data_IF_450039992315
#
_entry.id   IF_450039992315
#
_cell.length_a   1.000
_cell.length_b   1.000
_cell.length_c   1.000
_cell.angle_alpha   90.00
_cell.angle_beta   90.00
_cell.angle_gamma   90.00
#
_symmetry.space_group_name_H-M   'P 1'
#
loop_
_entity.id
_entity.type
_entity.pdbx_description
1 polymer ?
#
# COMPACT_ATOMS: atom_id res chain seq x y z
N UNK A 1 23.44 16.07 -45.95
CA UNK A 1 24.22 15.49 -44.71
C UNK A 1 24.12 15.74 -43.84
N UNK A 2 24.31 17.06 -42.92
CA UNK A 2 24.56 18.03 -41.88
C UNK A 2 22.64 17.90 -41.20
N UNK A 3 21.99 17.82 -42.38
CA UNK A 3 20.34 18.00 -41.78
C UNK A 3 19.62 16.53 -41.58
N UNK A 4 20.43 15.59 -42.25
CA UNK A 4 19.72 14.77 -41.69
C UNK A 4 20.35 13.79 -40.53
N UNK A 5 21.76 14.76 -39.84
CA UNK A 5 22.14 13.96 -38.23
C UNK A 5 20.91 14.99 -37.33
N UNK A 6 21.32 15.88 -37.95
CA UNK A 6 20.46 16.56 -37.13
C UNK A 6 18.76 16.32 -36.37
N UNK A 7 18.37 16.07 -37.43
CA UNK A 7 16.36 14.93 -37.94
C UNK A 7 16.81 13.91 -37.00
N UNK A 8 17.94 13.21 -37.18
CA UNK A 8 17.94 11.46 -36.66
C UNK A 8 18.55 11.88 -35.16
N UNK A 9 19.25 12.32 -34.53
CA UNK A 9 19.03 13.15 -33.13
C UNK A 9 17.81 13.81 -32.37
N UNK A 10 17.41 14.58 -32.99
CA UNK A 10 16.07 15.34 -32.79
C UNK A 10 15.02 14.14 -32.25
N UNK A 11 14.86 13.01 -33.43
CA UNK A 11 14.01 11.62 -33.69
C UNK A 11 14.31 11.03 -32.18
N UNK A 12 15.53 10.78 -31.71
CA UNK A 12 15.50 9.77 -30.86
C UNK A 12 15.87 10.51 -29.36
N UNK A 13 15.92 11.85 -29.24
CA UNK A 13 15.42 12.72 -28.58
C UNK A 13 13.92 12.39 -28.06
N UNK A 14 13.48 12.56 -28.97
CA UNK A 14 11.66 13.07 -28.35
C UNK A 14 11.34 11.42 -28.05
N UNK A 15 11.62 10.21 -28.63
CA UNK A 15 11.63 9.05 -28.45
C UNK A 15 12.04 8.40 -26.62
N UNK A 16 13.06 9.03 -26.20
CA UNK A 16 13.01 9.11 -24.78
C UNK A 16 12.56 9.65 -24.31
N UNK A 17 12.46 10.88 -24.11
CA UNK A 17 11.64 11.92 -23.58
C UNK A 17 10.28 10.97 -23.25
N UNK A 18 9.29 10.81 -24.65
CA UNK A 18 8.08 10.02 -24.56
C UNK A 18 7.90 8.68 -23.82
N UNK A 19 8.88 8.03 -23.53
CA UNK A 19 9.18 6.63 -22.55
C UNK A 19 9.35 7.51 -21.32
N UNK A 20 9.90 8.31 -20.72
CA UNK A 20 9.70 9.14 -19.33
C UNK A 20 8.49 9.33 -19.22
N UNK A 21 7.83 10.35 -19.97
CA UNK A 21 6.32 10.55 -19.54
C UNK A 21 5.46 9.80 -19.93
N UNK A 22 5.91 8.06 -20.59
CA UNK A 22 4.40 6.80 -20.26
C UNK A 22 4.92 5.81 -19.41
N UNK A 23 5.66 6.42 -18.52
CA UNK A 23 5.80 5.89 -17.09
C UNK A 23 4.87 6.38 -15.77
N UNK A 24 3.74 6.41 -16.33
CA UNK A 24 2.54 7.25 -15.45
C UNK A 24 1.97 5.64 -14.88
N UNK A 25 2.58 4.59 -14.61
CA UNK A 25 1.99 3.61 -13.50
C UNK A 25 1.64 4.62 -12.31
N UNK A 26 -0.18 4.95 -11.73
CA UNK A 26 0.23 5.58 -10.84
C UNK A 26 0.41 4.59 -9.89
N UNK A 27 1.05 4.79 -8.73
CA UNK A 27 1.45 3.59 -7.41
C UNK A 27 -0.36 3.66 -7.05
N UNK A 28 -0.99 2.77 -6.90
CA UNK A 28 -2.44 2.50 -6.32
C UNK A 28 -1.62 2.32 -5.06
N UNK A 29 -1.84 3.27 -4.25
CA UNK A 29 -1.87 3.74 -2.83
C UNK A 29 -2.91 2.49 -2.14
N UNK A 30 -2.35 1.37 -1.57
CA UNK A 30 -2.77 0.31 -0.96
C UNK A 30 -3.72 1.40 0.54
N UNK A 31 -4.88 1.53 0.21
CA UNK A 31 -5.55 2.07 1.59
C UNK A 31 -5.58 1.57 2.76
N UNK A 32 -4.61 1.17 3.64
CA UNK A 32 -4.55 0.39 4.72
C UNK A 32 -6.19 0.82 5.44
N UNK A 33 -6.51 -0.34 6.11
CA UNK A 33 -7.91 -0.62 7.05
C UNK A 33 -7.55 -1.05 8.05
N UNK A 34 -8.41 -0.69 9.48
CA UNK A 34 -8.14 -1.01 10.42
C UNK A 34 -9.28 -1.86 11.22
N UNK A 35 -8.98 -3.21 11.88
CA UNK A 35 -8.99 -4.05 12.09
C UNK A 35 -9.11 -4.66 13.54
N UNK A 36 -10.11 -5.01 14.52
CA UNK A 36 -9.98 -5.51 15.35
C UNK A 36 -8.82 -7.07 16.07
N UNK A 37 -7.76 -6.00 16.86
CA UNK A 37 -6.60 -6.33 17.38
C UNK A 37 -7.01 -8.24 17.90
N UNK A 38 -7.90 -9.36 17.05
CA UNK A 38 -7.74 -10.37 17.73
C UNK A 38 -6.96 -11.15 19.07
N UNK A 39 -5.79 -11.28 18.72
CA UNK A 39 -4.88 -11.54 19.27
C UNK A 39 -4.45 -10.84 20.87
N UNK A 40 -4.52 -9.52 20.62
CA UNK A 40 -4.47 -8.90 21.85
C UNK A 40 -5.56 -9.20 22.46
N UNK A 41 -7.16 -8.99 22.25
CA UNK A 41 -8.56 -9.41 22.87
C UNK A 41 -8.37 -10.40 23.59
N UNK A 42 -8.12 -11.49 22.80
CA UNK A 42 -7.52 -13.24 23.22
C UNK A 42 -6.98 -12.96 24.32
N UNK A 43 -5.90 -12.09 24.74
CA UNK A 43 -4.72 -11.77 25.51
C UNK A 43 -5.66 -11.43 26.70
N UNK A 44 -5.60 -10.03 26.99
CA UNK A 44 -6.60 -9.75 27.80
C UNK A 44 -8.10 -10.23 28.16
N UNK A 45 -8.88 -10.79 27.76
CA UNK A 45 -9.78 -11.95 27.65
C UNK A 45 -9.47 -13.12 28.71
N UNK A 46 -8.34 -13.79 28.22
CA UNK A 46 -7.64 -15.13 29.14
C UNK A 46 -7.22 -14.42 30.41
N UNK A 47 -6.37 -13.09 30.56
CA UNK A 47 -5.76 -13.02 31.40
C UNK A 47 -6.87 -12.07 32.32
N UNK A 48 -8.46 -11.97 31.81
CA UNK A 48 -9.48 -11.78 32.80
C UNK A 48 -9.99 -12.87 33.47
N UNK A 49 -10.45 -13.62 32.61
CA UNK A 49 -10.74 -15.03 32.93
C UNK A 49 -10.07 -15.73 34.41
N UNK A 50 -8.41 -15.55 34.20
CA UNK A 50 -7.80 -15.89 35.06
C UNK A 50 -7.88 -15.66 36.60
N UNK A 51 -8.22 -14.06 36.62
CA UNK A 51 -8.28 -12.98 37.38
C UNK A 51 -9.53 -12.88 38.33
N UNK A 52 -10.88 -13.79 37.22
CA UNK A 52 -12.33 -13.51 37.87
C UNK A 52 -13.01 -12.25 37.56
N UNK A 53 -13.13 -11.39 36.58
CA UNK A 53 -12.89 -10.21 36.47
C UNK A 53 -13.51 -10.35 34.98
N UNK A 54 -14.84 -9.06 34.50
CA UNK A 54 -15.41 -9.43 33.09
C UNK A 54 -14.94 -8.08 32.54
N UNK A 55 -14.38 -8.25 31.17
CA UNK A 55 -14.00 -7.29 29.71
C UNK A 55 -15.04 -6.87 29.17
N UNK A 56 -15.58 -5.94 29.20
CA UNK A 56 -16.59 -4.69 28.04
C UNK A 56 -15.61 -4.07 27.34
N UNK A 57 -15.75 -4.52 25.87
CA UNK A 57 -14.80 -3.71 25.05
C UNK A 57 -16.23 -2.40 24.41
N UNK A 58 -15.72 -1.03 24.70
CA UNK A 58 -16.56 -0.40 24.05
C UNK A 58 -15.79 0.17 22.81
N UNK A 59 -14.69 0.67 22.81
CA UNK A 59 -13.77 0.64 21.67
C UNK A 59 -12.21 -0.28 21.60
N UNK A 60 -12.79 -1.57 21.16
CA UNK A 60 -11.45 -2.96 20.73
C UNK A 60 -10.43 -2.58 20.47
N UNK A 61 -9.41 -2.79 20.71
CA UNK A 61 -8.10 -2.37 20.22
C UNK A 61 -8.05 -2.70 19.15
N UNK A 62 -7.77 -1.97 17.98
CA UNK A 62 -7.14 -1.91 16.41
C UNK A 62 -5.75 -1.90 15.89
N UNK A 63 -5.73 -2.62 14.75
CA UNK A 63 -4.39 -2.80 14.39
C UNK A 63 -5.05 -2.37 12.76
N UNK A 64 -3.74 -1.55 12.19
CA UNK A 64 -3.68 -1.44 11.14
C UNK A 64 -3.12 -2.48 10.17
N UNK A 65 -4.21 -2.82 9.01
CA UNK A 65 -3.77 -4.13 8.17
C UNK A 65 -3.36 -3.19 6.85
N UNK A 66 -2.51 -3.81 5.98
CA UNK A 66 -2.39 -3.36 4.24
C UNK A 66 -3.40 -4.23 3.53
N UNK A 67 -4.25 -3.29 2.37
CA UNK A 67 -5.47 -4.00 2.18
C UNK A 67 -5.08 -5.19 1.26
N UNK A 68 -5.55 -6.10 1.27
CA UNK A 68 -5.39 -7.57 0.90
C UNK A 68 -5.24 -7.36 -1.03
N UNK A 69 -5.80 -6.40 -1.63
CA UNK A 69 -5.95 -5.95 -2.91
C UNK A 69 -4.21 -5.82 -3.19
N UNK A 70 -3.44 -5.46 -2.40
CA UNK A 70 -1.53 -5.45 -2.81
C UNK A 70 -1.26 -6.41 -2.71
N UNK A 71 -1.61 -8.10 -2.57
CA UNK A 71 -0.85 -9.03 -3.02
C UNK A 71 -1.40 -10.01 -4.33
N UNK A 72 -1.96 -9.86 -5.03
CA UNK A 72 -2.36 -10.01 -6.22
C UNK A 72 -1.88 -9.91 -7.72
N UNK A 73 -0.84 -9.69 -7.57
CA UNK A 73 0.00 -9.05 -8.36
C UNK A 73 1.62 -9.55 -8.39
#
# INVERSE_FOLDING_TARGET
MKATHLASVLAVSVVVLAGCASQNKMARATVPHDIDDQAYIAQVEQTARTRGVEVRWINPPQKRVPDASAKGL
#
